data_IF_193966186716
#
_entry.id   IF_193966186716
#
_cell.length_a   1.000
_cell.length_b   1.000
_cell.length_c   1.000
_cell.angle_alpha   90.00
_cell.angle_beta   90.00
_cell.angle_gamma   90.00
#
_symmetry.space_group_name_H-M   'P 1'
#
loop_
_entity.id
_entity.type
_entity.pdbx_description
1 polymer ?
#
# COMPACT_ATOMS: atom_id res chain seq x y z
N UNK A 1 61.19 -32.33 -9.07
CA UNK A 1 59.83 -32.87 -9.27
C UNK A 1 59.02 -32.18 -8.25
N UNK A 2 58.11 -31.27 -8.74
CA UNK A 2 57.12 -30.59 -8.42
C UNK A 2 56.55 -29.31 -9.21
N UNK A 3 55.85 -29.49 -10.15
CA UNK A 3 54.88 -28.77 -10.98
C UNK A 3 53.69 -28.28 -10.10
N UNK A 4 53.24 -27.57 -9.49
CA UNK A 4 52.29 -26.88 -9.12
C UNK A 4 51.66 -26.15 -10.21
N UNK A 5 50.45 -26.96 -10.60
CA UNK A 5 49.36 -26.21 -11.65
C UNK A 5 47.99 -26.32 -10.68
N UNK A 6 47.44 -25.30 -10.86
CA UNK A 6 46.10 -24.79 -10.89
C UNK A 6 45.22 -24.85 -9.56
N UNK A 7 44.34 -24.13 -9.50
CA UNK A 7 43.05 -23.83 -10.44
C UNK A 7 42.77 -22.53 -9.65
N UNK A 8 42.21 -21.38 -10.89
CA UNK A 8 41.89 -20.28 -10.77
C UNK A 8 40.23 -20.24 -10.86
N UNK A 9 39.58 -21.11 -9.51
CA UNK A 9 38.14 -20.44 -9.78
C UNK A 9 37.43 -19.38 -10.35
N UNK A 10 37.17 -19.04 -11.68
CA UNK A 10 36.44 -18.09 -12.31
C UNK A 10 35.06 -17.93 -11.99
N UNK A 11 34.58 -17.25 -10.70
CA UNK A 11 32.96 -17.31 -10.10
C UNK A 11 32.57 -16.62 -11.64
N UNK A 12 31.97 -16.82 -12.79
CA UNK A 12 31.45 -16.34 -13.56
C UNK A 12 29.91 -15.91 -12.83
N UNK A 13 29.68 -14.19 -12.57
CA UNK A 13 28.31 -13.69 -12.49
C UNK A 13 27.50 -14.03 -13.62
N UNK A 14 26.63 -14.76 -13.56
CA UNK A 14 25.37 -14.76 -14.62
C UNK A 14 25.01 -13.74 -14.18
N UNK A 15 25.06 -12.66 -15.50
CA UNK A 15 24.29 -11.20 -15.15
C UNK A 15 23.00 -11.77 -15.79
N UNK A 16 21.49 -11.70 -14.97
CA UNK A 16 20.64 -11.87 -15.29
C UNK A 16 19.85 -10.45 -15.94
N UNK A 17 19.80 -10.30 -17.36
CA UNK A 17 19.17 -9.71 -18.04
C UNK A 17 18.29 -8.31 -17.48
N UNK A 18 17.77 -7.47 -17.42
CA UNK A 18 17.12 -6.39 -17.39
C UNK A 18 15.67 -6.18 -18.14
N UNK A 19 14.79 -5.53 -18.01
CA UNK A 19 13.32 -5.68 -18.48
C UNK A 19 13.15 -3.88 -18.49
N UNK A 20 13.10 -3.51 -20.14
CA UNK A 20 12.59 -1.92 -20.38
C UNK A 20 11.43 -2.21 -21.31
N UNK A 21 10.61 -1.70 -20.40
CA UNK A 21 9.64 -1.48 -21.04
C UNK A 21 8.87 -0.03 -21.41
N UNK A 22 9.09 0.06 -23.35
CA UNK A 22 9.46 1.51 -24.13
C UNK A 22 8.03 1.99 -24.39
N UNK A 23 7.22 0.81 -24.32
CA UNK A 23 5.80 1.37 -24.82
C UNK A 23 5.02 0.73 -24.04
N UNK A 24 3.24 0.93 -23.62
CA UNK A 24 2.27 0.57 -23.30
C UNK A 24 2.00 -1.00 -23.68
N UNK A 25 2.18 -1.92 -22.89
CA UNK A 25 2.39 -3.16 -22.61
C UNK A 25 1.21 -3.66 -21.72
N UNK A 26 -0.08 -4.76 -22.27
CA UNK A 26 -0.43 -5.70 -21.34
C UNK A 26 -0.22 -6.97 -21.23
N UNK A 27 -0.19 -7.80 -20.44
CA UNK A 27 -0.42 -9.35 -20.41
C UNK A 27 -1.49 -9.75 -19.25
N UNK A 28 -1.59 -10.81 -19.92
CA UNK A 28 -2.68 -12.08 -18.78
C UNK A 28 -2.02 -13.19 -18.95
N UNK A 29 -2.27 -13.53 -17.54
CA UNK A 29 -1.67 -15.22 -17.45
C UNK A 29 -0.17 -14.77 -16.35
N UNK A 30 0.75 -16.48 -16.52
CA UNK A 30 1.93 -16.27 -15.95
C UNK A 30 2.97 -15.60 -17.15
N UNK A 31 3.53 -14.83 -16.05
CA UNK A 31 4.82 -13.82 -16.27
C UNK A 31 5.72 -14.22 -15.70
N UNK A 32 7.07 -14.33 -16.18
CA UNK A 32 8.26 -14.52 -14.98
C UNK A 32 8.64 -12.86 -15.28
N UNK A 33 9.13 -12.75 -13.76
CA UNK A 33 9.65 -11.89 -13.35
C UNK A 33 10.92 -11.44 -12.94
N UNK A 34 11.55 -12.47 -12.85
CA UNK A 34 12.87 -12.95 -12.16
C UNK A 34 13.70 -12.97 -12.85
N UNK A 35 13.89 -11.68 -13.78
CA UNK A 35 14.58 -10.46 -14.59
C UNK A 35 15.83 -9.86 -14.04
N UNK A 36 16.59 -8.89 -14.38
CA UNK A 36 16.94 -8.13 -13.68
C UNK A 36 16.20 -6.53 -13.30
N UNK A 37 17.04 -5.79 -13.45
CA UNK A 37 15.86 -4.39 -13.11
C UNK A 37 14.92 -4.49 -14.30
N UNK A 38 14.01 -4.01 -13.53
CA UNK A 38 12.62 -3.49 -14.38
C UNK A 38 12.48 -1.99 -14.66
N UNK A 39 12.68 -1.54 -15.64
CA UNK A 39 12.68 -0.20 -16.01
C UNK A 39 10.81 0.35 -16.92
N UNK A 40 10.20 0.89 -16.18
CA UNK A 40 9.59 1.25 -16.98
C UNK A 40 9.33 3.02 -17.34
N UNK A 41 9.52 3.44 -18.91
CA UNK A 41 9.76 4.15 -19.57
C UNK A 41 8.98 5.47 -18.86
N UNK A 42 9.19 6.81 -18.50
CA UNK A 42 8.20 7.83 -18.11
C UNK A 42 6.99 8.08 -19.43
N UNK A 43 5.95 7.89 -19.12
CA UNK A 43 4.14 7.89 -19.54
C UNK A 43 4.14 6.62 -20.29
N UNK A 44 4.80 5.76 -19.72
CA UNK A 44 4.85 4.07 -20.58
C UNK A 44 3.78 3.07 -19.25
N UNK A 45 3.10 2.38 -19.49
CA UNK A 45 2.42 1.64 -18.85
C UNK A 45 2.73 -0.01 -19.28
N UNK A 46 3.14 -0.92 -17.52
CA UNK A 46 2.94 -2.47 -17.60
C UNK A 46 1.99 -2.78 -17.02
N UNK A 47 1.43 -3.48 -17.46
CA UNK A 47 0.06 -4.20 -16.62
C UNK A 47 -0.11 -5.62 -17.37
N UNK A 48 0.07 -5.99 -16.16
CA UNK A 48 0.20 -7.59 -15.34
C UNK A 48 -1.03 -7.69 -15.14
N UNK A 49 -1.83 -8.82 -15.85
CA UNK A 49 -3.25 -9.28 -15.57
C UNK A 49 -2.98 -11.34 -14.95
N UNK A 50 -3.52 -11.46 -13.90
CA UNK A 50 -3.44 -12.95 -13.08
C UNK A 50 -2.23 -13.50 -12.95
N UNK A 51 -1.35 -12.95 -12.98
CA UNK A 51 -0.03 -13.52 -12.43
C UNK A 51 0.19 -13.91 -11.42
N UNK A 52 -0.13 -15.01 -10.64
CA UNK A 52 -0.50 -15.76 -9.42
C UNK A 52 0.91 -15.44 -8.27
N UNK A 53 2.31 -15.35 -8.93
CA UNK A 53 3.37 -15.32 -8.34
C UNK A 53 4.45 -14.05 -9.18
N UNK A 54 4.73 -13.05 -8.88
CA UNK A 54 5.45 -12.02 -9.36
C UNK A 54 6.42 -11.59 -8.57
N UNK A 55 7.77 -12.27 -8.92
CA UNK A 55 8.77 -12.04 -7.92
C UNK A 55 10.06 -11.09 -8.39
N UNK A 56 9.89 -10.24 -8.19
CA UNK A 56 11.17 -9.10 -8.58
C UNK A 56 12.55 -9.27 -8.48
N UNK A 57 13.23 -10.03 -8.53
CA UNK A 57 15.34 -10.15 -8.30
C UNK A 57 15.69 -9.20 -8.70
N UNK A 58 15.54 -8.13 -9.60
CA UNK A 58 16.16 -6.89 -9.67
C UNK A 58 15.92 -5.53 -8.85
N UNK A 59 16.25 -4.67 -8.90
CA UNK A 59 15.61 -3.36 -8.91
C UNK A 59 13.76 -2.73 -9.80
N UNK A 60 13.20 -2.32 -9.48
CA UNK A 60 12.10 -1.60 -9.98
C UNK A 60 11.94 0.10 -10.15
N UNK A 61 12.17 0.46 -11.56
CA UNK A 61 11.94 2.08 -11.85
C UNK A 61 10.92 2.07 -12.07
N UNK A 62 9.63 2.79 -11.91
CA UNK A 62 8.76 3.48 -12.57
C UNK A 62 8.75 5.17 -13.15
N UNK A 63 8.78 5.54 -14.31
CA UNK A 63 9.28 7.02 -14.19
C UNK A 63 7.82 7.79 -14.27
N UNK A 64 7.85 8.96 -14.53
CA UNK A 64 7.08 9.71 -14.16
C UNK A 64 5.92 9.65 -15.15
N UNK A 65 4.56 9.95 -15.09
CA UNK A 65 3.69 9.26 -15.59
C UNK A 65 3.45 8.02 -16.56
N UNK A 66 4.34 7.02 -16.19
CA UNK A 66 3.92 6.00 -16.62
C UNK A 66 3.39 5.00 -15.08
N UNK A 67 3.17 3.44 -15.18
CA UNK A 67 2.60 2.61 -14.65
C UNK A 67 3.34 1.32 -14.33
N UNK A 68 3.56 0.63 -13.18
CA UNK A 68 3.24 -0.63 -13.36
C UNK A 68 2.33 -1.60 -12.51
N UNK A 69 1.66 -2.19 -13.28
CA UNK A 69 0.05 -2.78 -12.61
C UNK A 69 0.34 -4.63 -12.23
N UNK A 70 -0.15 -4.81 -11.47
CA UNK A 70 -0.03 -6.40 -11.25
C UNK A 70 -1.56 -6.45 -10.87
N UNK A 71 -2.82 -6.93 -11.37
CA UNK A 71 -4.04 -7.25 -10.85
C UNK A 71 -4.53 -8.37 -10.87
N UNK A 72 -5.60 -8.65 -10.26
CA UNK A 72 -6.56 -10.41 -10.39
C UNK A 72 -7.64 -9.89 -10.79
N UNK A 73 -8.29 -10.50 -11.75
CA UNK A 73 -9.64 -10.17 -12.22
C UNK A 73 -10.28 -11.69 -11.30
N UNK A 74 -9.77 -12.77 -10.93
CA UNK A 74 -10.05 -14.10 -10.85
C UNK A 74 -10.68 -13.93 -8.84
N UNK A 75 -11.78 -14.52 -8.60
CA UNK A 75 -12.03 -14.57 -7.19
C UNK A 75 -11.03 -15.47 -6.33
N UNK A 76 -10.51 -15.98 -6.93
CA UNK A 76 -9.72 -17.03 -6.11
C UNK A 76 -8.18 -17.33 -6.07
N UNK A 77 -7.78 -16.11 -6.92
CA UNK A 77 -6.47 -15.94 -7.13
C UNK A 77 -6.04 -14.74 -6.24
N UNK A 78 -5.05 -14.74 -5.58
CA UNK A 78 -4.15 -14.32 -4.83
C UNK A 78 -3.40 -13.69 -5.37
N UNK A 79 -2.36 -12.97 -5.32
CA UNK A 79 -1.18 -12.80 -5.75
C UNK A 79 -0.26 -12.51 -5.12
N UNK A 80 0.85 -12.30 -5.32
CA UNK A 80 2.39 -12.97 -4.53
C UNK A 80 2.83 -11.84 -5.27
N UNK A 81 3.09 -10.65 -4.85
CA UNK A 81 4.32 -9.97 -5.38
C UNK A 81 5.60 -9.82 -4.01
N UNK A 82 6.32 -10.18 -4.85
CA UNK A 82 7.95 -10.18 -3.73
C UNK A 82 9.18 -9.00 -4.57
N UNK A 83 9.56 -8.62 -3.57
CA UNK A 83 10.56 -8.03 -4.06
C UNK A 83 11.99 -8.98 -3.49
N UNK A 84 12.69 -9.36 -4.18
CA UNK A 84 13.74 -10.38 -3.78
C UNK A 84 15.46 -9.77 -3.90
N UNK A 85 15.65 -9.35 -2.89
CA UNK A 85 17.06 -9.08 -3.11
C UNK A 85 17.37 -7.78 -1.82
N UNK A 86 18.39 -8.07 -0.96
CA UNK A 86 18.75 -6.77 0.25
C UNK A 86 19.20 -5.47 -0.68
N UNK A 87 20.02 -5.65 -1.75
CA UNK A 87 20.81 -4.78 -2.08
C UNK A 87 19.94 -3.86 -3.11
N UNK A 88 18.20 -4.56 -3.62
CA UNK A 88 17.45 -3.71 -4.33
C UNK A 88 16.67 -2.80 -4.66
N UNK A 89 16.25 -1.83 -5.06
CA UNK A 89 15.86 -0.62 -4.84
C UNK A 89 14.39 -0.57 -5.43
N UNK A 90 13.63 0.07 -5.11
CA UNK A 90 12.22 0.71 -5.49
C UNK A 90 12.33 2.27 -5.81
N UNK A 91 12.01 2.52 -7.03
CA UNK A 91 11.90 3.95 -7.45
C UNK A 91 10.73 4.34 -8.25
N UNK A 92 9.54 4.91 -7.61
CA UNK A 92 8.04 5.36 -7.97
C UNK A 92 8.31 6.65 -8.60
N UNK A 93 8.21 7.04 -9.73
CA UNK A 93 7.93 8.55 -9.77
C UNK A 93 6.42 8.24 -10.66
N UNK A 94 5.75 7.29 -11.15
CA UNK A 94 5.00 7.06 -11.96
C UNK A 94 3.69 6.87 -10.61
N UNK A 95 3.26 5.34 -10.94
CA UNK A 95 2.13 4.30 -10.43
C UNK A 95 2.58 3.45 -10.10
N UNK A 96 2.52 2.52 -8.63
CA UNK A 96 2.41 1.05 -8.69
C UNK A 96 1.24 0.94 -7.97
N UNK A 97 0.86 -0.17 -8.75
CA UNK A 97 -0.56 -0.83 -8.20
C UNK A 97 -0.42 -2.39 -7.99
N UNK A 98 -0.35 -3.10 -6.74
CA UNK A 98 -0.94 -4.27 -6.55
C UNK A 98 -2.68 -4.39 -6.22
N UNK A 99 -3.37 -5.62 -6.80
CA UNK A 99 -4.69 -5.24 -6.58
C UNK A 99 -5.27 -7.00 -6.52
N UNK A 100 -5.95 -7.26 -5.56
CA UNK A 100 -6.47 -8.17 -5.42
C UNK A 100 -7.96 -8.07 -4.67
N UNK A 101 -8.47 -6.99 -5.08
CA UNK A 101 -9.88 -6.90 -3.94
C UNK A 101 -11.01 -8.38 -4.60
N UNK A 102 -10.78 -8.47 -6.39
CA UNK A 102 -12.20 -9.26 -5.75
C UNK A 102 -11.67 -10.38 -5.66
N UNK A 103 -10.20 -11.19 -4.94
CA UNK A 103 -10.24 -12.48 -4.53
C UNK A 103 -10.15 -12.57 -3.34
N UNK A 104 -10.70 -13.27 -3.02
CA UNK A 104 -11.06 -14.02 -1.48
C UNK A 104 -9.87 -14.40 -0.82
N UNK A 105 -9.20 -14.72 -1.73
CA UNK A 105 -7.61 -14.96 -0.75
C UNK A 105 -6.92 -13.86 -0.36
N UNK A 106 -6.36 -14.24 0.77
CA UNK A 106 -5.14 -13.27 0.90
C UNK A 106 -4.27 -13.15 0.15
N UNK A 107 -3.83 -11.70 -0.48
CA UNK A 107 -2.66 -11.43 -0.88
C UNK A 107 -1.16 -11.01 -0.13
N UNK A 108 -0.08 -11.72 -1.09
CA UNK A 108 1.21 -10.95 -0.17
C UNK A 108 1.79 -10.07 -1.06
N UNK A 109 1.93 -8.82 -0.30
CA UNK A 109 2.87 -7.75 -1.05
C UNK A 109 3.80 -7.78 0.01
N UNK A 110 5.04 -8.45 -0.38
CA UNK A 110 6.07 -7.84 0.20
C UNK A 110 7.59 -7.43 -0.40
N UNK A 111 7.53 -5.86 -0.23
CA UNK A 111 8.92 -5.13 -1.01
C UNK A 111 9.70 -5.36 0.41
N UNK A 112 10.79 -5.95 -0.06
CA UNK A 112 11.73 -5.70 0.84
C UNK A 112 13.23 -5.61 -0.31
N UNK A 113 13.84 -4.08 0.27
CA UNK A 113 15.00 -3.98 -0.64
C UNK A 113 16.17 -3.03 0.38
N UNK A 114 17.30 -2.53 -0.53
CA UNK A 114 17.78 -1.59 0.12
C UNK A 114 17.49 -0.43 0.39
N UNK A 115 16.49 0.29 -0.61
CA UNK A 115 15.78 1.80 -0.66
C UNK A 115 14.26 1.45 -1.31
N UNK A 116 13.81 2.50 -0.84
CA UNK A 116 12.36 2.73 -1.39
C UNK A 116 12.55 4.31 -1.38
N UNK A 117 11.97 4.59 -2.39
CA UNK A 117 11.56 6.04 -2.96
C UNK A 117 10.14 6.14 -3.85
N UNK A 118 9.08 6.98 -2.97
CA UNK A 118 7.87 7.04 -3.99
C UNK A 118 7.84 8.56 -3.94
N UNK A 119 8.00 9.19 -4.99
CA UNK A 119 7.36 10.51 -5.43
C UNK A 119 5.99 10.36 -6.22
N UNK A 120 5.53 9.21 -6.64
CA UNK A 120 3.81 9.28 -7.80
C UNK A 120 3.20 8.56 -6.63
N UNK A 121 3.08 7.23 -6.76
CA UNK A 121 1.49 7.05 -6.47
C UNK A 121 1.66 5.46 -6.09
N UNK A 122 1.88 4.26 -4.60
CA UNK A 122 1.44 3.42 -5.06
C UNK A 122 0.27 2.75 -4.19
N UNK A 123 -0.30 1.81 -4.48
CA UNK A 123 -1.60 0.81 -4.20
C UNK A 123 -1.67 -0.28 -3.93
N UNK A 124 -1.80 -0.82 -2.66
CA UNK A 124 -1.92 -2.45 -2.14
C UNK A 124 -3.57 -2.19 -2.29
N UNK A 125 -4.44 -2.78 -2.95
CA UNK A 125 -5.10 -3.53 -2.31
C UNK A 125 -5.50 -5.16 -2.35
N UNK A 126 -6.65 -5.29 -1.65
CA UNK A 126 -7.16 -6.50 -1.21
C UNK A 126 -8.79 -6.74 -0.70
N UNK A 127 -9.31 -7.53 -0.70
CA UNK A 127 -10.21 -7.53 0.19
C UNK A 127 -10.37 -8.03 1.46
N UNK A 128 -9.83 -8.81 2.04
CA UNK A 128 -9.11 -8.76 4.04
C UNK A 128 -10.40 -9.12 4.57
N UNK A 129 -11.56 -10.39 3.73
CA UNK A 129 -12.41 -10.66 4.48
C UNK A 129 -12.34 -12.00 5.03
N UNK A 130 -11.59 -13.22 4.48
CA UNK A 130 -11.01 -14.67 4.98
C UNK A 130 -9.90 -14.39 5.76
N UNK A 131 -8.78 -13.96 5.70
CA UNK A 131 -7.91 -14.39 6.08
C UNK A 131 -6.81 -12.98 6.01
N UNK A 132 -5.37 -12.97 6.51
CA UNK A 132 -4.99 -11.56 6.48
C UNK A 132 -3.95 -11.66 5.23
N UNK A 133 -4.14 -10.69 4.75
CA UNK A 133 -3.09 -9.89 3.71
C UNK A 133 -1.63 -9.65 4.38
N UNK A 134 -0.85 -10.16 3.63
CA UNK A 134 0.95 -9.70 3.75
C UNK A 134 0.78 -8.11 2.67
N UNK A 135 1.18 -7.03 3.82
CA UNK A 135 1.48 -5.91 2.81
C UNK A 135 2.72 -5.22 3.86
N UNK A 136 3.88 -4.98 3.04
CA UNK A 136 4.76 -4.38 3.78
C UNK A 136 6.00 -3.79 2.36
N UNK A 137 6.13 -2.72 3.13
CA UNK A 137 7.45 -2.17 2.47
C UNK A 137 8.48 -1.83 3.34
N UNK A 138 9.52 -3.05 3.59
CA UNK A 138 10.78 -3.07 4.20
C UNK A 138 12.02 -2.53 3.61
N UNK A 139 12.74 -0.82 3.78
CA UNK A 139 13.51 -0.99 3.12
C UNK A 139 14.89 0.06 4.02
N UNK A 140 16.05 -0.38 4.07
CA UNK A 140 17.05 0.45 5.04
C UNK A 140 16.56 1.69 4.29
N UNK A 141 16.79 2.59 3.71
CA UNK A 141 16.87 3.77 3.34
C UNK A 141 14.98 3.96 2.83
N UNK A 142 14.40 4.71 3.50
CA UNK A 142 12.86 4.52 3.09
C UNK A 142 11.99 6.06 2.91
N UNK A 143 11.65 6.38 2.06
CA UNK A 143 11.34 7.80 1.67
C UNK A 143 9.97 7.54 0.80
N UNK A 144 8.57 8.16 1.69
CA UNK A 144 7.88 8.61 0.61
C UNK A 144 7.34 10.22 0.85
N UNK A 145 7.39 10.62 -0.52
CA UNK A 145 6.96 12.38 -0.95
C UNK A 145 5.81 11.72 -2.05
N UNK A 146 5.01 11.11 -1.69
CA UNK A 146 4.08 11.06 -2.82
C UNK A 146 2.70 10.13 -2.26
N UNK A 147 2.37 9.99 -2.64
CA UNK A 147 1.25 9.17 -2.47
C UNK A 147 0.97 7.18 -1.72
N UNK A 148 0.86 6.82 -0.80
CA UNK A 148 0.84 5.04 -0.19
C UNK A 148 -0.62 5.16 -0.19
N UNK A 149 -1.24 4.21 -0.81
CA UNK A 149 -2.60 3.38 -0.44
C UNK A 149 -2.44 2.00 -0.25
N UNK A 150 -2.79 1.83 1.23
CA UNK A 150 -3.44 0.41 1.65
C UNK A 150 -4.61 0.58 2.03
N UNK A 151 -5.21 -0.75 0.71
CA UNK A 151 -7.04 -0.97 1.20
C UNK A 151 -7.33 -2.42 1.28
N UNK A 152 -8.11 -2.63 2.30
CA UNK A 152 -8.96 -3.92 2.79
C UNK A 152 -10.23 -3.36 2.59
N UNK A 153 -11.09 -3.97 1.83
CA UNK A 153 -12.62 -3.76 1.65
C UNK A 153 -13.17 -4.04 3.25
N UNK A 154 -12.48 -5.12 4.02
CA UNK A 154 -12.69 -5.82 5.22
C UNK A 154 -11.68 -5.88 5.85
N UNK A 155 -11.77 -5.19 6.94
CA UNK A 155 -10.35 -5.46 7.95
C UNK A 155 -10.28 -6.83 8.75
N UNK A 156 -9.11 -7.07 8.18
CA UNK A 156 -8.46 -8.24 8.80
C UNK A 156 -7.76 -8.23 9.77
N UNK A 157 -6.95 -9.29 10.51
CA UNK A 157 -5.97 -9.09 11.50
C UNK A 157 -4.65 -9.03 11.11
N UNK A 158 -4.48 -9.26 9.53
CA UNK A 158 -3.38 -8.34 9.37
C UNK A 158 -2.92 -7.00 9.05
N UNK A 159 -1.49 -7.41 10.12
CA UNK A 159 -0.92 -5.91 10.10
C UNK A 159 0.01 -5.51 8.69
N UNK A 160 0.03 -3.86 8.45
CA UNK A 160 0.72 -3.36 7.89
C UNK A 160 2.38 -3.07 8.39
N UNK A 161 2.43 -3.04 7.56
CA UNK A 161 4.83 -3.37 8.53
C UNK A 161 5.06 -2.45 6.85
N UNK A 162 5.47 -1.01 7.36
CA UNK A 162 6.20 0.20 6.67
C UNK A 162 7.40 0.81 7.22
N UNK A 163 8.57 0.85 6.58
CA UNK A 163 10.06 1.01 6.69
C UNK A 163 10.90 -0.37 7.49
N UNK A 164 11.82 0.44 7.69
CA UNK A 164 13.02 -0.87 8.62
C UNK A 164 12.60 -0.44 9.84
N UNK A 165 12.61 -1.88 10.82
CA UNK A 165 12.47 -2.07 11.93
C UNK A 165 13.25 -1.14 12.90
N UNK A 166 13.01 -0.25 13.63
CA UNK A 166 14.20 0.39 14.58
C UNK A 166 15.00 1.66 13.90
N UNK A 167 14.42 1.81 12.56
CA UNK A 167 15.21 2.78 11.65
C UNK A 167 14.11 4.18 11.12
N UNK A 168 14.25 4.43 10.40
CA UNK A 168 13.78 5.86 9.92
C UNK A 168 13.28 5.48 8.69
N UNK A 169 11.47 5.92 9.02
CA UNK A 169 10.77 5.83 8.04
C UNK A 169 10.49 7.57 7.58
N UNK A 170 11.03 8.00 6.67
CA UNK A 170 11.11 9.67 6.25
C UNK A 170 9.34 9.49 5.47
N UNK A 171 8.55 10.25 5.58
CA UNK A 171 7.38 10.60 4.85
C UNK A 171 6.81 12.13 4.97
N UNK A 172 7.21 12.57 3.65
CA UNK A 172 6.36 14.16 3.77
C UNK A 172 5.00 14.22 2.43
N UNK A 173 4.56 13.26 1.96
CA UNK A 173 3.98 12.58 1.50
C UNK A 173 2.11 12.40 2.27
N UNK A 174 1.08 11.57 1.89
CA UNK A 174 0.13 10.91 2.39
C UNK A 174 0.08 9.15 2.25
N UNK A 175 -0.14 9.10 3.40
CA UNK A 175 -0.52 7.13 3.61
C UNK A 175 -1.23 7.15 4.29
N UNK A 176 -2.57 6.16 3.23
CA UNK A 176 -3.92 6.16 3.38
C UNK A 176 -3.94 4.51 3.69
N UNK A 177 -4.74 4.51 5.04
CA UNK A 177 -5.13 2.99 5.46
C UNK A 177 -6.71 3.42 5.58
N UNK A 178 -6.98 1.95 5.06
CA UNK A 178 -7.99 1.91 4.72
C UNK A 178 -8.52 0.30 4.94
N UNK A 179 -9.36 0.29 6.28
CA UNK A 179 -9.43 -0.66 6.76
C UNK A 179 -8.39 -1.40 7.50
N UNK A 180 -7.12 -0.84 7.98
CA UNK A 180 -6.06 -1.75 8.24
C UNK A 180 -5.61 -1.59 9.25
N UNK A 181 -4.91 -2.68 10.07
CA UNK A 181 -3.98 -2.75 11.00
C UNK A 181 -2.80 -2.17 11.03
N UNK A 182 -1.86 -1.02 11.42
CA UNK A 182 -0.65 -0.42 11.23
C UNK A 182 -0.28 -0.20 12.55
N UNK A 183 1.32 -1.02 12.70
CA UNK A 183 2.15 -1.31 13.57
C UNK A 183 3.37 -0.19 13.49
N UNK A 184 3.11 0.96 14.66
CA UNK A 184 4.63 1.52 14.30
C UNK A 184 6.01 0.53 14.76
N UNK A 185 6.68 0.66 13.63
CA UNK A 185 8.17 -0.28 13.53
C UNK A 185 9.55 0.25 13.77
N UNK A 186 9.68 1.92 13.50
CA UNK A 186 10.47 3.17 13.92
C UNK A 186 10.08 3.89 14.11
N UNK A 187 11.16 4.97 13.99
CA UNK A 187 10.93 6.55 13.76
C UNK A 187 9.97 6.86 12.39
N UNK A 188 9.20 7.59 12.43
CA UNK A 188 8.24 8.55 11.58
C UNK A 188 9.33 9.91 11.65
N UNK A 189 9.45 10.46 10.72
CA UNK A 189 10.36 11.47 10.08
C UNK A 189 9.63 12.30 9.08
N UNK A 190 9.38 13.48 9.36
CA UNK A 190 8.98 14.50 8.34
C UNK A 190 7.90 14.87 8.25
N UNK A 191 7.30 15.95 7.12
CA UNK A 191 5.89 16.19 7.07
C UNK A 191 4.43 15.91 6.83
N UNK A 192 5.10 14.74 6.83
CA UNK A 192 3.04 14.02 5.91
C UNK A 192 2.58 13.58 6.75
N UNK A 193 1.32 13.39 6.39
CA UNK A 193 0.46 12.85 6.69
C UNK A 193 -0.22 11.46 6.70
N UNK A 194 -1.07 10.80 7.81
CA UNK A 194 -1.54 9.54 7.85
C UNK A 194 -3.23 9.13 8.39
N UNK A 195 -3.35 9.02 6.93
CA UNK A 195 -4.56 8.93 6.90
C UNK A 195 -5.48 7.18 7.20
N UNK A 196 -6.49 7.89 8.48
CA UNK A 196 -7.01 6.16 9.34
C UNK A 196 -8.07 6.37 9.21
N UNK A 197 -8.56 5.30 8.00
CA UNK A 197 -10.17 5.72 7.11
C UNK A 197 -10.76 4.44 7.37
N UNK A 198 -11.99 4.82 7.99
CA UNK A 198 -12.99 3.42 7.97
C UNK A 198 -12.17 2.65 9.63
N UNK A 199 -12.20 1.41 9.83
CA UNK A 199 -12.53 0.57 10.70
C UNK A 199 -10.82 0.42 10.91
N UNK A 200 -9.97 1.37 10.35
CA UNK A 200 -8.72 1.31 10.52
C UNK A 200 -8.00 2.08 11.91
N UNK A 201 -6.44 0.80 12.14
CA UNK A 201 -6.17 1.55 13.71
C UNK A 201 -4.61 1.23 13.08
N UNK A 202 -4.51 3.03 13.61
CA UNK A 202 -2.80 3.43 14.08
C UNK A 202 -2.33 2.96 15.62
N UNK A 203 -1.59 1.89 14.94
CA UNK A 203 -1.21 1.39 16.94
C UNK A 203 0.64 2.11 16.91
N UNK A 204 0.67 2.92 17.67
CA UNK A 204 1.92 3.28 18.30
C UNK A 204 2.87 2.83 20.00
N UNK A 205 3.28 2.06 18.80
CA UNK A 205 3.68 0.90 19.60
C UNK A 205 5.37 0.87 20.40
N UNK A 206 6.32 2.18 19.92
CA UNK A 206 7.47 2.07 20.12
C UNK A 206 7.73 3.48 21.01
N UNK A 207 7.31 3.88 22.54
CA UNK A 207 8.33 4.78 22.87
C UNK A 207 9.35 5.28 22.48
N UNK A 208 10.26 4.59 21.97
CA UNK A 208 12.46 4.52 21.92
C UNK A 208 12.28 4.95 20.75
N UNK A 209 11.09 5.28 19.74
CA UNK A 209 10.83 5.59 18.47
C UNK A 209 10.09 6.64 17.78
N UNK A 210 11.12 7.64 18.24
CA UNK A 210 10.14 8.77 18.55
C UNK A 210 9.22 8.92 16.78
N UNK A 211 8.40 9.95 16.62
CA UNK A 211 7.53 10.61 15.68
C UNK A 211 7.70 12.15 15.97
N UNK A 212 8.45 12.40 14.73
CA UNK A 212 8.02 14.07 14.54
C UNK A 212 7.11 14.59 15.04
N UNK A 213 7.00 15.93 15.41
CA UNK A 213 5.33 16.54 15.51
C UNK A 213 4.55 16.92 14.79
N UNK A 214 5.45 16.99 13.26
CA UNK A 214 5.17 17.73 11.81
C UNK A 214 4.64 16.70 11.34
N UNK A 215 4.65 15.00 11.84
CA UNK A 215 3.46 14.32 11.19
C UNK A 215 2.34 14.42 11.39
N UNK A 216 1.21 14.29 10.92
CA UNK A 216 0.11 14.15 11.32
C UNK A 216 -0.68 13.26 11.02
N UNK A 217 -1.76 12.27 12.75
CA UNK A 217 -2.52 11.19 12.24
C UNK A 217 -3.89 12.10 11.94
N UNK A 218 -4.20 12.07 11.20
CA UNK A 218 -5.81 12.32 10.34
C UNK A 218 -6.85 10.91 10.50
N UNK A 219 -7.20 11.54 11.48
CA UNK A 219 -8.75 10.52 12.01
C UNK A 219 -9.59 10.82 10.45
N UNK A 220 -9.66 10.28 9.42
CA UNK A 220 -10.30 10.53 8.71
C UNK A 220 -11.71 9.95 7.66
N UNK A 221 -12.91 10.11 8.54
CA UNK A 221 -14.29 9.65 9.02
C UNK A 221 -14.45 9.21 10.07
N UNK A 222 -15.69 8.22 10.25
CA UNK A 222 -15.58 7.44 11.49
C UNK A 222 -15.03 6.24 11.51
N UNK A 223 -14.90 5.90 13.05
CA UNK A 223 -14.65 4.63 13.28
C UNK A 223 -13.11 4.23 13.18
N UNK A 224 -12.58 5.66 13.50
CA UNK A 224 -10.87 5.67 13.13
C UNK A 224 -10.33 5.11 14.53
N UNK A 225 -9.34 4.39 14.47
CA UNK A 225 -8.55 4.04 15.68
C UNK A 225 -6.77 4.36 15.83
N UNK A 226 -7.01 5.20 16.92
CA UNK A 226 -5.47 5.77 17.25
C UNK A 226 -4.99 5.31 18.46
N UNK A 227 -4.05 4.20 18.72
CA UNK A 227 -3.95 3.20 20.26
C UNK A 227 -2.13 3.67 20.30
N UNK A 228 -2.33 4.49 21.68
CA UNK A 228 -0.60 4.60 21.99
C UNK A 228 -0.23 3.53 23.28
N UNK A 229 1.36 2.94 22.89
CA UNK A 229 1.75 2.10 24.49
C UNK A 229 1.85 3.37 25.35
N UNK A 230 1.85 2.45 26.59
CA UNK A 230 2.29 3.24 27.97
C UNK A 230 3.69 3.41 27.98
N UNK A 231 4.12 4.66 28.39
CA UNK A 231 5.54 5.23 28.06
C UNK A 231 6.12 6.02 29.50
N UNK A 232 6.83 5.70 29.65
CA UNK A 232 7.44 6.88 31.45
C UNK A 232 7.48 8.05 30.24
N UNK A 233 8.49 8.30 29.09
CA UNK A 233 8.97 9.97 28.55
C UNK A 233 7.66 9.78 27.59
N UNK A 234 6.82 10.73 27.64
CA UNK A 234 5.86 11.28 26.93
C UNK A 234 6.54 11.79 25.93
N UNK A 235 5.74 11.43 24.85
CA UNK A 235 5.53 12.21 23.34
C UNK A 235 4.57 12.78 23.04
N UNK A 236 4.72 14.21 22.12
CA UNK A 236 2.83 14.44 21.77
C UNK A 236 2.65 14.47 20.12
N UNK A 237 1.84 13.64 19.91
CA UNK A 237 1.65 13.21 18.90
C UNK A 237 0.73 13.77 18.43
N UNK A 238 0.38 14.43 16.88
CA UNK A 238 -0.33 15.28 16.23
C UNK A 238 -1.39 14.72 15.72
N UNK A 239 -2.63 15.02 15.83
CA UNK A 239 -3.84 14.39 16.05
C UNK A 239 -4.91 15.10 15.23
N UNK A 240 -5.42 15.19 14.27
CA UNK A 240 -6.49 15.56 12.83
C UNK A 240 -8.02 14.76 13.21
N UNK A 241 -8.85 15.30 12.95
CA UNK A 241 -9.88 15.22 13.14
C UNK A 241 -10.67 14.00 14.17
N UNK A 242 -10.39 14.31 15.29
CA UNK A 242 -10.77 13.31 16.83
C UNK A 242 -12.06 13.93 16.68
N UNK A 243 -12.98 13.07 16.60
CA UNK A 243 -14.23 13.34 16.86
C UNK A 243 -15.45 12.23 16.17
N UNK A 244 -16.57 12.38 16.42
CA UNK A 244 -17.56 11.59 15.00
C UNK A 244 -17.67 10.14 15.67
N UNK A 245 -16.67 9.60 16.29
CA UNK A 245 -17.17 8.24 17.15
C UNK A 245 -15.97 7.38 16.83
N UNK A 246 -14.75 8.62 16.53
CA UNK A 246 -13.24 7.74 16.96
C UNK A 246 -12.74 7.76 17.75
N UNK A 247 -11.83 7.27 18.43
CA UNK A 247 -11.10 6.29 19.17
C UNK A 247 -9.70 6.64 19.66
N UNK A 248 -9.20 7.47 20.22
CA UNK A 248 -7.87 7.85 21.12
C UNK A 248 -7.83 6.57 22.15
N UNK A 249 -6.84 5.63 22.36
CA UNK A 249 -6.91 4.99 23.62
C UNK A 249 -5.14 4.77 23.87
N UNK A 250 -5.18 4.20 24.91
CA UNK A 250 -3.90 3.69 25.67
C UNK A 250 -4.23 2.22 25.59
N UNK A 251 -2.88 1.55 25.75
CA UNK A 251 -2.87 -0.05 26.42
C UNK A 251 -3.42 -0.07 27.40
N UNK A 252 -3.25 0.15 28.12
CA UNK A 252 -3.69 0.22 29.78
C UNK A 252 -4.85 1.39 30.35
N UNK A 253 -5.07 1.31 31.16
CA UNK A 253 -6.48 1.72 31.61
C UNK A 253 -6.01 3.53 31.65
N UNK A 254 -7.07 4.96 31.11
CA UNK A 254 -6.87 5.86 31.51
C UNK A 254 -7.60 6.36 32.96
N UNK A 255 -6.89 6.79 33.85
CA UNK A 255 -7.03 7.13 35.49
C UNK A 255 -7.55 8.55 35.63
N UNK A 256 -7.14 9.38 34.49
CA UNK A 256 -7.81 11.01 34.36
C UNK A 256 -7.37 11.04 32.76
N UNK A 257 -7.77 12.62 32.40
CA UNK A 257 -7.20 13.15 31.77
C UNK A 257 -7.23 14.87 31.69
N UNK A 258 -6.69 14.88 30.92
CA UNK A 258 -6.90 16.99 30.51
C UNK A 258 -6.74 17.21 29.32
N UNK A 259 -7.41 18.12 28.94
CA UNK A 259 -7.12 19.28 27.65
C UNK A 259 -7.67 20.75 27.92
N UNK A 260 -6.32 21.31 27.78
CA UNK A 260 -5.79 22.59 27.63
C UNK A 260 -6.21 23.13 26.11
N UNK A 261 -7.67 23.77 26.50
CA UNK A 261 -8.00 24.45 25.51
C UNK A 261 -7.03 25.51 24.82
N UNK A 262 -6.35 26.36 25.24
CA UNK A 262 -4.89 27.31 24.83
C UNK A 262 -4.09 26.40 24.01
N UNK A 263 -3.65 25.38 23.94
CA UNK A 263 -2.84 24.68 23.44
C UNK A 263 -2.99 23.77 23.13
N UNK A 264 -4.68 23.14 22.95
CA UNK A 264 -5.22 22.02 22.10
C UNK A 264 -4.54 20.87 22.26
N UNK A 265 -4.14 20.55 23.36
CA UNK A 265 -3.44 19.10 23.75
C UNK A 265 -4.26 18.66 24.87
N UNK A 266 -4.58 17.06 24.49
CA UNK A 266 -5.59 16.18 25.32
C UNK A 266 -3.98 15.79 25.65
N UNK A 267 -4.55 15.07 27.21
CA UNK A 267 -3.56 14.66 27.95
C UNK A 267 -4.35 13.40 28.30
N UNK A 268 -3.84 12.48 28.44
CA UNK A 268 -4.47 11.10 28.92
C UNK A 268 -3.34 10.67 30.17
N UNK A 269 -3.83 10.19 31.36
CA UNK A 269 -3.14 9.90 32.63
C UNK A 269 -3.37 7.73 32.41
N UNK A 270 -2.26 7.30 32.79
CA UNK A 270 -2.49 6.04 33.47
C UNK A 270 -1.73 5.32 34.37
N UNK A 271 -0.93 6.21 34.96
CA UNK A 271 -0.73 6.30 36.32
C UNK A 271 -1.26 6.92 37.41
N UNK A 272 -1.14 6.19 38.68
CA UNK A 272 -1.79 7.29 39.80
C UNK A 272 -0.89 8.64 39.70
N UNK A 273 -1.83 9.64 40.17
CA UNK A 273 -1.63 11.02 41.15
C UNK A 273 -0.72 11.66 39.10
N UNK A 274 -1.81 11.28 38.12
CA UNK A 274 -1.96 12.02 36.81
C UNK A 274 0.02 11.82 36.20
N UNK A 275 0.62 10.44 36.84
CA UNK A 275 1.57 10.18 36.22
C UNK A 275 1.70 8.98 35.17
N UNK A 276 2.77 8.87 34.24
CA UNK A 276 2.68 8.30 33.14
C UNK A 276 1.80 9.24 32.10
N UNK A 277 1.83 9.95 31.33
CA UNK A 277 0.85 11.64 30.74
C UNK A 277 1.61 10.85 29.08
N UNK A 278 0.39 10.76 28.16
CA UNK A 278 0.70 10.75 26.99
C UNK A 278 0.05 11.65 26.44
N UNK A 279 0.53 12.62 24.80
CA UNK A 279 0.07 13.76 25.04
C UNK A 279 -0.35 13.59 23.56
N UNK A 280 -1.97 14.00 22.78
CA UNK A 280 -2.48 14.06 21.49
C UNK A 280 -2.41 15.92 21.54
N UNK A 281 -1.79 16.36 20.28
CA UNK A 281 -2.39 17.57 20.10
C UNK A 281 -3.31 17.41 19.20
N UNK A 282 -4.41 17.52 19.49
CA UNK A 282 -6.05 17.48 18.83
C UNK A 282 -6.27 18.80 17.84
N UNK A 283 -5.58 19.93 18.92
CA UNK A 283 -6.52 21.73 18.18
C UNK A 283 -7.11 22.03 19.27
N UNK A 284 -7.49 23.07 18.84
CA UNK A 284 -8.70 23.97 19.87
C UNK A 284 -9.58 24.06 19.64
N UNK A 285 -10.17 24.13 20.63
CA UNK A 285 -11.86 24.61 20.33
C UNK A 285 -13.00 23.43 20.49
N UNK A 286 -12.44 22.23 21.32
CA UNK A 286 -12.96 21.01 21.93
C UNK A 286 -13.42 21.17 23.41
N UNK A 287 -14.68 21.11 23.67
CA UNK A 287 -15.92 21.11 24.93
C UNK A 287 -15.35 19.92 25.73
N UNK A 288 -14.81 20.71 26.80
CA UNK A 288 -14.63 19.40 27.90
C UNK A 288 -16.09 18.57 28.29
N UNK A 289 -16.79 19.15 27.80
CA UNK A 289 -18.23 17.94 28.12
C UNK A 289 -18.60 16.75 27.25
N UNK A 290 -17.75 16.97 25.80
CA UNK A 290 -18.26 16.23 25.29
C UNK A 290 -16.93 15.08 25.01
N UNK A 291 -16.09 15.17 26.19
CA UNK A 291 -15.08 14.08 26.20
C UNK A 291 -15.38 13.00 26.96
N UNK A 292 -15.33 11.49 26.90
CA UNK A 292 -16.03 10.39 27.53
C UNK A 292 -15.21 9.50 27.74
N UNK A 293 -14.56 8.43 29.13
CA UNK A 293 -14.19 7.78 28.47
C UNK A 293 -15.01 6.46 28.60
N UNK A 294 -14.72 5.36 27.66
CA UNK A 294 -14.71 4.47 27.73
C UNK A 294 -13.97 2.67 27.37
N UNK A 295 -14.42 1.95 27.99
CA UNK A 295 -13.46 0.44 27.74
C UNK A 295 -14.03 0.55 25.89
N UNK A 296 -12.93 0.21 25.37
CA UNK A 296 -12.76 -0.29 24.16
C UNK A 296 -11.85 -1.40 23.77
N UNK A 297 -12.47 -2.38 23.13
CA UNK A 297 -11.96 -3.30 22.53
C UNK A 297 -10.76 -3.54 21.30
N UNK A 298 -9.35 -2.51 21.58
CA UNK A 298 -8.56 -2.54 20.39
C UNK A 298 -8.00 -4.00 19.81
N UNK A 299 -7.82 -4.14 18.68
CA UNK A 299 -7.41 -5.04 17.88
C UNK A 299 -6.11 -5.72 18.46
N UNK A 300 -5.54 -6.62 19.19
CA UNK A 300 -4.70 -7.20 20.23
C UNK A 300 -3.96 -6.79 21.67
N UNK A 301 -5.69 -6.38 22.25
CA UNK A 301 -5.63 -5.68 23.54
C UNK A 301 -6.64 -7.10 24.31
N UNK A 302 -6.96 -7.37 25.49
CA UNK A 302 -7.30 -8.38 26.39
C UNK A 302 -7.86 -7.51 27.59
N UNK A 303 -9.23 -7.12 27.19
CA UNK A 303 -10.12 -6.62 28.55
C UNK A 303 -9.58 -5.53 29.38
N UNK A 304 -9.60 -4.64 28.49
CA UNK A 304 -9.14 -3.46 28.90
C UNK A 304 -10.22 -2.03 29.66
N UNK A 305 -10.36 -1.95 30.36
CA UNK A 305 -11.01 -0.85 31.63
C UNK A 305 -10.86 0.26 30.93
N UNK A 306 -11.94 1.32 30.90
CA UNK A 306 -11.67 2.73 30.12
C UNK A 306 -10.38 3.42 29.87
N UNK A 307 -9.94 2.10 28.36
CA UNK A 307 -8.73 2.76 27.71
C UNK A 307 -8.76 3.22 27.17
N UNK A 308 -10.04 3.78 26.23
CA UNK A 308 -10.49 4.95 25.33
C UNK A 308 -11.45 6.47 25.90
N UNK A 309 -10.93 7.05 25.22
CA UNK A 309 -11.60 8.55 24.86
C UNK A 309 -11.95 8.24 23.85
N UNK A 310 -13.31 9.21 24.00
CA UNK A 310 -13.95 9.50 22.46
C UNK A 310 -14.69 11.45 22.80
N UNK A 311 -14.77 11.87 21.80
CA UNK A 311 -14.81 12.98 21.74
C UNK A 311 -16.77 12.93 20.87
N UNK A 312 -17.83 12.98 21.70
CA UNK A 312 -18.97 12.89 21.07
C UNK A 312 -19.52 14.11 20.81
N UNK A 313 -18.93 14.80 19.57
CA UNK A 313 -19.33 15.82 18.55
C UNK A 313 -18.28 15.68 17.36
N UNK A 314 -18.77 16.20 16.42
CA UNK A 314 -17.48 16.33 15.32
C UNK A 314 -16.52 17.23 15.52
N UNK A 315 -15.06 17.04 14.93
CA UNK A 315 -14.08 17.39 15.34
C UNK A 315 -14.16 19.13 14.72
N UNK A 316 -14.03 19.91 15.96
CA UNK A 316 -13.81 21.58 15.58
C UNK A 316 -12.98 22.06 14.87
N UNK A 317 -12.17 21.47 14.31
CA UNK A 317 -10.60 22.35 13.26
C UNK A 317 -10.97 21.38 12.11
N UNK A 318 -10.57 22.12 11.27
CA UNK A 318 -10.93 21.50 9.66
C UNK A 318 -9.73 20.75 9.46
N UNK A 319 -9.44 20.13 8.28
CA UNK A 319 -8.59 19.16 7.93
C UNK A 319 -7.16 20.17 7.97
N UNK A 320 -5.91 19.64 8.57
CA UNK A 320 -4.28 20.36 8.11
C UNK A 320 -4.60 20.12 6.76
N UNK A 321 -3.64 21.48 6.11
CA UNK A 321 -3.20 21.74 4.71
C UNK A 321 -2.66 20.61 4.48
N UNK A 322 -1.53 19.77 5.27
CA UNK A 322 -0.64 18.61 4.83
C UNK A 322 -1.27 17.13 4.50
N UNK A 323 -2.41 17.25 4.74
CA UNK A 323 -3.21 16.18 4.42
C UNK A 323 -3.98 16.04 3.13
N UNK A 324 -3.27 14.96 2.17
CA UNK A 324 -3.92 15.13 0.90
C UNK A 324 -4.87 14.84 0.52
N UNK A 325 -5.45 14.55 -1.03
CA UNK A 325 -6.64 13.73 -1.26
C UNK A 325 -6.09 12.19 -1.12
N UNK A 326 -7.33 11.36 0.27
CA UNK A 326 -7.15 10.05 -0.59
C UNK A 326 -7.50 9.30 -1.71
N UNK A 327 -6.99 8.62 -2.65
CA UNK A 327 -7.64 7.45 -3.20
C UNK A 327 -7.40 6.17 -2.99
N UNK A 328 -8.53 4.98 -2.96
CA UNK A 328 -8.38 3.85 -2.40
C UNK A 328 -7.13 3.06 -3.42
N UNK A 329 -7.82 2.98 -5.16
CA UNK A 329 -7.23 1.88 -5.76
C UNK A 329 -7.13 2.83 -7.16
N UNK A 330 -6.55 1.78 -7.65
CA UNK A 330 -6.40 2.72 -9.31
C UNK A 330 -6.68 1.59 -10.24
N UNK A 331 -7.27 1.86 -11.35
CA UNK A 331 -7.54 0.79 -12.24
C UNK A 331 -6.88 0.79 -13.27
N UNK A 332 -6.02 -0.77 -13.12
CA UNK A 332 -4.76 -1.16 -14.22
C UNK A 332 -5.61 -1.12 -15.68
N UNK A 333 -4.69 -0.35 -16.56
CA UNK A 333 -4.95 -1.03 -18.43
C UNK A 333 -5.65 -1.99 -18.54
N UNK A 334 -6.94 -2.40 -19.17
CA UNK A 334 -7.43 -3.64 -19.58
C UNK A 334 -6.44 -4.68 -20.62
N UNK A 335 -6.48 -6.10 -20.57
CA UNK A 335 -6.01 -6.53 -21.71
C UNK A 335 -6.81 -6.11 -22.96
N UNK A 336 -6.72 -6.12 -24.30
CA UNK A 336 -7.04 -5.60 -24.96
C UNK A 336 -7.45 -7.36 -25.36
N UNK A 337 -8.84 -7.69 -25.50
CA UNK A 337 -9.48 -8.53 -25.76
C UNK A 337 -9.61 -8.85 -27.46
N UNK A 338 -8.09 -9.35 -28.33
CA UNK A 338 -8.41 -9.66 -29.16
C UNK A 338 -9.22 -10.70 -29.84
N UNK A 339 -10.80 -9.93 -29.69
CA UNK A 339 -11.57 -10.96 -30.45
C UNK A 339 -11.50 -10.69 -32.34
N UNK A 340 -9.99 -11.84 -32.45
CA UNK A 340 -10.23 -11.70 -33.69
C UNK A 340 -11.18 -12.77 -33.97
N UNK A 341 -12.61 -12.10 -34.46
CA UNK A 341 -13.67 -13.42 -34.97
C UNK A 341 -13.24 -12.94 -36.44
N UNK A 342 -12.41 -14.44 -37.12
CA UNK A 342 -12.03 -14.27 -38.55
C UNK A 342 -13.46 -14.46 -39.15
N UNK A 343 -14.37 -13.14 -39.93
CA UNK A 343 -15.31 -12.99 -40.37
C UNK A 343 -14.55 -14.26 -41.98
N UNK A 344 -15.22 -15.92 -42.02
CA UNK A 344 -14.22 -16.00 -43.22
C UNK A 344 -15.70 -15.92 -44.28
N UNK A 345 -15.22 -14.93 -44.96
CA UNK A 345 -15.89 -14.25 -45.64
C UNK A 345 -15.07 -15.10 -47.44
N UNK A 346 -15.56 -16.44 -47.56
CA UNK A 346 -15.62 -17.20 -49.11
C UNK A 346 -16.52 -16.72 -50.17
N UNK A 347 -16.46 -15.79 -50.96
CA UNK A 347 -16.88 -15.90 -52.26
C UNK A 347 -15.96 -16.16 -53.36
N UNK A 348 -16.32 -17.20 -53.87
CA UNK A 348 -15.77 -17.75 -54.75
C UNK A 348 -15.77 -16.84 -56.35
N UNK A 349 -14.61 -16.69 -57.27
CA UNK A 349 -15.26 -15.62 -58.18
C UNK A 349 -15.16 -17.43 -59.25
N UNK A 350 -16.17 -17.62 -60.13
CA UNK A 350 -16.64 -18.57 -61.32
C UNK A 350 -15.86 -17.67 -62.40
N UNK A 351 -14.81 -18.09 -62.75
CA UNK A 351 -14.22 -17.96 -64.44
C UNK A 351 -15.02 -19.06 -65.22
N UNK A 352 -16.08 -19.22 -66.04
CA UNK A 352 -16.39 -19.80 -66.96
C UNK A 352 -15.74 -19.24 -68.21
N UNK A 353 -14.43 -20.20 -68.49
CA UNK A 353 -14.06 -20.07 -70.31
C UNK A 353 -14.57 -20.82 -70.75
N UNK A 354 -15.58 -20.54 -71.86
CA UNK A 354 -16.34 -21.72 -73.11
C UNK A 354 -15.05 -21.57 -73.91
N UNK A 355 -14.94 -22.98 -73.90
CA UNK A 355 -14.31 -23.39 -75.63
C UNK A 355 -15.43 -24.48 -76.12
N UNK A 356 -15.34 -24.10 -77.52
CA UNK A 356 -16.59 -24.34 -78.75
C UNK A 356 -15.50 -25.26 -79.08
N UNK A 357 -16.24 -26.06 -79.63
CA UNK A 357 -16.46 -27.60 -80.86
C UNK A 357 -17.42 -27.50 -81.45
N UNK A 358 -17.52 -28.38 -82.75
CA UNK A 358 -18.63 -27.97 -83.78
C UNK A 358 -19.59 -29.15 -83.92
N UNK A 359 -20.45 -29.12 -84.64
CA UNK A 359 -21.38 -29.82 -85.41
C UNK A 359 -22.41 -29.45 -86.71
N UNK A 360 -21.54 -29.92 -87.47
CA UNK A 360 -22.43 -29.21 -89.16
C UNK A 360 -23.38 -30.18 -89.48
N UNK A 361 -24.31 -29.74 -89.99
CA UNK A 361 -25.57 -30.07 -91.11
C UNK A 361 -26.61 -31.38 -91.26
N UNK A 362 -27.88 -31.31 -91.20
CA UNK A 362 -28.33 -31.51 -92.32
C UNK A 362 -29.34 -32.65 -91.50
N UNK A 363 -30.61 -32.12 -92.09
CA UNK A 363 -31.41 -32.65 -93.08
C UNK A 363 -33.18 -32.87 -93.15
N UNK A 364 -34.14 -32.27 -93.64
CA UNK A 364 -35.18 -32.62 -93.86
C UNK A 364 -36.35 -31.54 -93.26
#
# INVERSE_FOLDING_TARGET
MKLRSCVTALLGASSVAGLTITQDTTVDGTIDLSVGDIIINPGVKYSIWNNAVSAIVGGLTVGAGGGFYISSSQPLLALSVTLLGAINTIKNDGIISFNSVLSATAPTYNLVGASFTNNGQLYFASQGSLLPAVQSITSASWNNNGLISIYQESRSTGAVVLGPPLGNLNNNGDICLYNQIWLQTGNIRGTGCWHIIGNSLAQLNLPTSPIDTTQVFYMDGPNAELLALLVTASQTYTVAGFGNGNFIGLTGPILSWNYNAGTGVLTLYSGPFNTLPQRFLIGPGYVNSNFETKAHLFPGLSAPLNNAIVYNAPPPNPIPAVCGACTSTVEAPLPTSSSSAIESSSTIESSSTAESTPESSSAA
#
